data_IF_571441810999
#
_entry.id   IF_571441810999
#
_cell.length_a   1.000
_cell.length_b   1.000
_cell.length_c   1.000
_cell.angle_alpha   90.00
_cell.angle_beta   90.00
_cell.angle_gamma   90.00
#
_symmetry.space_group_name_H-M   'P 1'
#
loop_
_entity.id
_entity.type
_entity.pdbx_description
1 polymer ?
#
# COMPACT_ATOMS: atom_id res chain seq x y z
N UNK A 1 24.42 -11.24 14.80
CA UNK A 1 24.29 -10.43 13.76
C UNK A 1 23.10 -11.24 13.86
N UNK A 2 21.95 -10.05 13.39
CA UNK A 2 20.28 -10.43 12.87
C UNK A 2 20.33 -11.42 11.43
N UNK A 3 19.65 -12.63 11.91
CA UNK A 3 19.87 -13.32 10.28
C UNK A 3 18.87 -12.56 9.72
N UNK A 4 19.09 -12.60 8.11
CA UNK A 4 18.29 -11.66 7.19
C UNK A 4 16.94 -12.72 6.74
N UNK A 5 15.70 -11.95 7.11
CA UNK A 5 14.60 -12.74 7.11
C UNK A 5 14.89 -13.35 5.39
N UNK A 6 14.39 -14.39 5.12
CA UNK A 6 13.70 -14.98 4.10
C UNK A 6 12.34 -14.15 3.42
N UNK A 7 12.59 -13.67 2.56
CA UNK A 7 11.60 -13.18 1.31
C UNK A 7 11.42 -14.03 0.17
N UNK A 8 9.69 -14.50 0.39
CA UNK A 8 9.25 -14.81 -1.54
C UNK A 8 8.21 -13.97 -1.50
N UNK A 9 7.79 -13.73 -2.79
CA UNK A 9 7.14 -13.09 -3.70
C UNK A 9 6.20 -13.85 -4.69
N UNK A 10 5.10 -12.96 -4.35
CA UNK A 10 3.89 -13.63 -5.03
C UNK A 10 3.17 -12.79 -6.48
N UNK A 11 3.23 -13.00 -7.86
CA UNK A 11 2.83 -12.49 -8.71
C UNK A 11 4.01 -11.81 -9.39
N UNK A 12 5.36 -13.11 -9.28
CA UNK A 12 6.69 -12.36 -9.66
C UNK A 12 6.57 -11.40 -11.05
N UNK A 13 5.68 -11.87 -12.13
CA UNK A 13 5.67 -11.51 -13.81
C UNK A 13 4.95 -9.92 -14.09
N UNK A 14 4.28 -9.55 -12.20
CA UNK A 14 3.50 -8.43 -12.38
C UNK A 14 4.80 -7.74 -12.54
N UNK A 15 4.22 -6.16 -12.66
CA UNK A 15 5.00 -4.97 -12.09
C UNK A 15 5.23 -4.95 -10.77
N UNK A 16 4.69 -5.04 -10.12
CA UNK A 16 4.89 -4.40 -8.80
C UNK A 16 5.75 -6.40 -8.48
N UNK A 17 5.10 -7.36 -8.79
CA UNK A 17 6.10 -8.44 -8.39
C UNK A 17 7.89 -8.02 -8.36
N UNK A 18 8.00 -7.86 -9.99
CA UNK A 18 9.60 -7.51 -10.76
C UNK A 18 10.16 -6.37 -9.89
N UNK A 19 9.78 -5.34 -9.58
CA UNK A 19 10.15 -4.54 -8.50
C UNK A 19 10.28 -5.21 -7.53
N UNK A 20 9.71 -5.30 -6.54
CA UNK A 20 9.83 -6.24 -5.04
C UNK A 20 10.46 -7.14 -5.55
N UNK A 21 11.07 -7.67 -6.58
CA UNK A 21 12.19 -8.84 -6.69
C UNK A 21 13.69 -8.07 -6.64
N UNK A 22 13.53 -6.93 -7.57
CA UNK A 22 15.02 -5.93 -7.90
C UNK A 22 15.21 -5.43 -6.19
N UNK A 23 14.18 -4.47 -5.66
CA UNK A 23 13.89 -3.89 -4.59
C UNK A 23 14.93 -4.85 -3.04
N UNK A 24 14.64 -6.50 -3.03
CA UNK A 24 14.86 -7.45 -2.07
C UNK A 24 16.19 -7.76 -2.61
N UNK A 25 16.77 -7.94 -3.84
CA UNK A 25 18.01 -8.26 -4.79
C UNK A 25 19.08 -7.25 -4.09
N UNK A 26 18.22 -6.03 -4.09
CA UNK A 26 19.50 -5.07 -3.76
C UNK A 26 19.77 -4.41 -2.51
N UNK A 27 18.97 -5.45 -1.68
CA UNK A 27 19.09 -5.21 -0.30
C UNK A 27 20.04 -6.06 0.57
N UNK A 28 20.76 -5.37 1.46
CA UNK A 28 21.20 -5.76 2.93
C UNK A 28 20.97 -6.39 3.74
N UNK A 29 19.37 -6.09 3.82
CA UNK A 29 18.56 -6.60 5.20
C UNK A 29 17.83 -7.53 5.22
N UNK A 30 17.54 -8.50 3.95
CA UNK A 30 16.80 -9.56 3.58
C UNK A 30 17.32 -10.38 2.34
N UNK A 31 16.61 -11.73 2.38
CA UNK A 31 17.09 -12.48 1.21
C UNK A 31 15.87 -12.96 0.32
N UNK A 32 16.08 -12.74 -1.31
CA UNK A 32 14.88 -13.34 -1.83
C UNK A 32 15.37 -15.23 -1.88
N UNK A 33 14.29 -15.80 -1.41
CA UNK A 33 14.05 -16.96 -1.31
C UNK A 33 13.33 -17.99 -2.51
N UNK A 34 12.41 -17.12 -2.77
CA UNK A 34 11.29 -18.02 -3.53
C UNK A 34 10.67 -16.65 -4.28
N UNK A 35 10.09 -17.61 -5.26
CA UNK A 35 8.99 -16.83 -6.15
C UNK A 35 7.95 -17.80 -6.84
N UNK A 36 6.75 -16.91 -6.93
CA UNK A 36 5.35 -17.23 -7.48
C UNK A 36 4.70 -16.24 -8.22
N UNK A 37 4.48 -17.37 -9.85
CA UNK A 37 2.82 -16.89 -10.39
C UNK A 37 1.72 -17.68 -10.39
N UNK A 38 0.89 -16.99 -11.23
CA UNK A 38 -0.39 -17.55 -11.75
C UNK A 38 -0.03 -18.83 -12.38
N UNK A 39 -0.77 -20.33 -12.51
CA UNK A 39 -0.60 -21.08 -13.54
C UNK A 39 -1.23 -20.62 -14.50
N UNK A 40 -0.11 -21.46 -15.42
CA UNK A 40 -0.43 -20.92 -16.67
C UNK A 40 0.82 -20.08 -17.50
N UNK A 41 1.04 -18.81 -16.49
CA UNK A 41 2.42 -18.34 -16.76
C UNK A 41 3.66 -18.24 -16.94
N UNK A 42 3.88 -17.99 -18.37
CA UNK A 42 5.33 -18.20 -19.06
C UNK A 42 6.72 -18.24 -18.29
N UNK A 43 6.74 -17.64 -16.59
CA UNK A 43 7.52 -17.72 -16.06
C UNK A 43 7.86 -18.76 -15.10
N UNK A 44 6.32 -19.90 -15.31
CA UNK A 44 6.64 -20.69 -14.63
C UNK A 44 7.93 -21.74 -14.78
N UNK A 45 8.54 -22.09 -14.20
CA UNK A 45 10.18 -23.03 -14.31
C UNK A 45 11.11 -22.25 -14.99
N UNK A 46 11.22 -20.96 -15.03
CA UNK A 46 12.08 -19.82 -15.62
C UNK A 46 13.10 -19.15 -14.61
N UNK A 47 14.08 -19.30 -14.75
CA UNK A 47 14.79 -18.20 -13.65
C UNK A 47 14.35 -16.80 -13.32
N UNK A 48 13.64 -16.32 -12.36
CA UNK A 48 13.38 -15.16 -11.78
C UNK A 48 14.68 -14.28 -12.27
N UNK A 49 15.61 -14.29 -12.10
CA UNK A 49 16.86 -12.97 -12.48
C UNK A 49 16.77 -12.72 -14.72
N UNK A 50 16.75 -14.00 -14.78
CA UNK A 50 16.67 -13.61 -16.32
C UNK A 50 15.55 -13.21 -16.89
N UNK A 51 14.12 -13.77 -16.33
CA UNK A 51 13.22 -13.52 -16.57
C UNK A 51 12.96 -11.68 -16.48
N UNK A 52 13.42 -11.17 -15.35
CA UNK A 52 13.41 -10.02 -14.69
C UNK A 52 14.38 -9.06 -15.73
N UNK A 53 15.23 -9.75 -16.95
CA UNK A 53 15.42 -8.52 -17.59
C UNK A 53 17.62 -9.00 -16.94
N UNK A 54 18.12 -9.59 -16.67
CA UNK A 54 19.10 -9.39 -15.45
C UNK A 54 19.93 -10.98 -15.77
N UNK A 55 20.69 -11.03 -14.70
CA UNK A 55 21.61 -12.22 -14.94
C UNK A 55 20.88 -13.62 -13.90
N UNK A 56 21.05 -14.66 -14.12
CA UNK A 56 20.63 -16.03 -13.64
C UNK A 56 20.70 -15.53 -11.72
N UNK A 57 19.51 -15.54 -11.08
CA UNK A 57 19.73 -15.75 -9.69
C UNK A 57 19.73 -17.20 -9.05
N UNK A 58 19.52 -17.93 -9.78
CA UNK A 58 18.96 -19.32 -9.32
C UNK A 58 17.71 -19.44 -8.87
N UNK A 59 16.74 -18.55 -8.56
CA UNK A 59 15.18 -18.55 -7.85
C UNK A 59 14.35 -19.19 -9.20
N UNK A 60 13.87 -19.86 -9.16
CA UNK A 60 13.34 -20.81 -10.31
C UNK A 60 11.74 -20.09 -9.80
N UNK A 61 10.93 -19.64 -10.85
CA UNK A 61 9.72 -19.30 -10.59
C UNK A 61 8.28 -20.44 -10.60
N UNK A 62 7.94 -20.53 -9.55
CA UNK A 62 6.72 -21.55 -9.20
C UNK A 62 5.15 -21.51 -9.32
N UNK A 63 4.73 -22.35 -9.74
CA UNK A 63 2.97 -22.34 -9.40
C UNK A 63 2.52 -22.64 -8.41
N UNK A 64 3.95 -23.54 -7.61
CA UNK A 64 3.02 -24.08 -5.99
C UNK A 64 3.38 -23.12 -5.09
N UNK A 65 2.35 -22.34 -4.68
CA UNK A 65 2.77 -21.50 -4.04
C UNK A 65 2.65 -21.81 -2.29
N UNK A 66 2.63 -23.12 -2.10
CA UNK A 66 2.32 -23.77 -0.45
C UNK A 66 3.97 -23.96 -0.73
N UNK A 67 4.18 -24.41 -1.58
CA UNK A 67 6.05 -25.21 -1.57
C UNK A 67 6.68 -23.40 -1.13
N UNK A 68 6.34 -22.33 -1.74
CA UNK A 68 7.25 -21.06 -1.95
C UNK A 68 6.75 -20.49 -0.60
N UNK A 69 6.11 -20.30 0.56
CA UNK A 69 5.53 -19.89 1.57
C UNK A 69 6.67 -20.66 2.44
N UNK A 70 6.47 -21.99 2.73
CA UNK A 70 7.45 -23.31 3.45
C UNK A 70 8.99 -22.59 3.02
N UNK A 71 9.46 -22.30 2.42
CA UNK A 71 10.70 -21.85 1.66
C UNK A 71 10.97 -19.97 2.32
N UNK A 72 10.14 -19.56 2.97
CA UNK A 72 10.12 -17.88 3.37
C UNK A 72 9.71 -17.83 4.87
N UNK A 73 10.50 -17.06 5.66
CA UNK A 73 9.87 -16.20 6.82
C UNK A 73 8.96 -15.30 6.57
N UNK A 74 8.63 -14.58 5.50
CA UNK A 74 7.51 -13.89 5.23
C UNK A 74 7.60 -13.83 3.20
N UNK A 75 6.21 -13.58 2.88
CA UNK A 75 5.76 -13.35 1.53
C UNK A 75 5.35 -12.08 1.44
N UNK A 76 5.26 -11.77 0.32
CA UNK A 76 4.67 -10.45 -0.11
C UNK A 76 3.55 -10.58 -1.27
N UNK A 77 2.44 -9.89 -1.03
CA UNK A 77 1.58 -10.58 -2.30
C UNK A 77 0.72 -9.21 -2.68
N UNK A 78 0.88 -8.99 -4.07
CA UNK A 78 0.28 -7.96 -4.64
C UNK A 78 -0.22 -8.23 -5.77
N UNK A 79 -1.17 -9.52 -5.55
CA UNK A 79 -1.94 -10.13 -6.66
C UNK A 79 -3.31 -9.43 -6.85
N UNK A 80 -4.34 -10.57 -6.69
CA UNK A 80 -5.76 -9.77 -6.55
C UNK A 80 -6.76 -10.63 -5.59
N UNK A 81 -7.48 -10.01 -5.24
CA UNK A 81 -8.31 -10.07 -4.09
C UNK A 81 -8.84 -11.83 -3.75
N UNK A 82 -9.30 -12.22 -4.60
CA UNK A 82 -9.60 -14.07 -4.33
C UNK A 82 -8.66 -14.50 -3.88
N UNK A 83 -7.19 -14.28 -4.24
CA UNK A 83 -6.00 -14.81 -4.81
C UNK A 83 -5.21 -14.59 -3.36
N UNK A 84 -5.40 -13.45 -3.10
CA UNK A 84 -4.77 -12.94 -1.62
C UNK A 84 -5.51 -13.85 -0.42
N UNK A 85 -6.92 -13.90 -0.47
CA UNK A 85 -7.54 -14.49 0.63
C UNK A 85 -6.91 -16.15 0.84
N UNK A 86 -6.96 -16.49 -0.66
CA UNK A 86 -6.06 -18.62 -0.35
C UNK A 86 -5.02 -18.13 0.22
N UNK A 87 -4.07 -17.21 0.04
CA UNK A 87 -2.80 -16.69 0.00
C UNK A 87 -2.74 -16.70 1.81
N UNK A 88 -3.73 -16.29 2.12
CA UNK A 88 -3.37 -16.01 3.67
C UNK A 88 -4.01 -16.70 4.15
N UNK A 89 -4.94 -17.62 4.05
CA UNK A 89 -4.98 -19.46 4.65
C UNK A 89 -3.87 -19.87 4.47
N UNK A 90 -3.02 -19.94 3.19
CA UNK A 90 -1.77 -20.78 3.04
C UNK A 90 -0.77 -20.34 4.63
N UNK A 91 -0.54 -18.41 4.27
CA UNK A 91 0.41 -18.03 5.33
C UNK A 91 -0.28 -18.75 6.95
N UNK A 92 -1.24 -18.64 7.19
CA UNK A 92 -2.15 -19.18 8.41
C UNK A 92 -1.86 -20.39 8.54
N UNK A 93 -1.96 -21.32 8.00
CA UNK A 93 -1.25 -23.09 7.72
C UNK A 93 0.01 -23.06 7.82
N UNK A 94 1.04 -22.31 7.59
CA UNK A 94 2.28 -22.53 7.38
C UNK A 94 3.09 -21.64 8.85
N UNK A 95 2.31 -20.77 9.51
CA UNK A 95 3.28 -20.10 10.35
C UNK A 95 3.75 -18.76 9.63
N UNK A 96 3.78 -18.40 8.31
CA UNK A 96 4.78 -18.03 7.30
C UNK A 96 4.30 -16.26 7.61
N UNK A 97 4.98 -15.33 7.87
CA UNK A 97 4.10 -13.99 7.91
C UNK A 97 3.67 -13.33 6.27
N UNK A 98 2.97 -12.44 6.27
CA UNK A 98 2.41 -12.12 4.77
C UNK A 98 2.04 -10.56 4.93
N UNK A 99 2.89 -9.93 3.58
CA UNK A 99 2.36 -8.80 3.50
C UNK A 99 1.82 -8.29 2.00
N UNK A 100 0.44 -7.64 2.77
CA UNK A 100 -0.14 -7.38 2.10
C UNK A 100 -0.66 -6.04 1.01
N UNK A 101 0.47 -5.79 -0.03
CA UNK A 101 -0.52 -4.62 -0.79
C UNK A 101 -1.69 -4.44 -2.23
N UNK A 102 -2.37 -5.78 -1.90
CA UNK A 102 -3.48 -6.12 -2.59
C UNK A 102 -4.68 -5.17 -2.47
N UNK A 103 -5.42 -4.49 -3.19
CA UNK A 103 -6.98 -3.65 -2.61
C UNK A 103 -7.76 -4.01 -3.26
N UNK A 104 -8.57 -3.16 -3.32
CA UNK A 104 -10.23 -3.77 -3.35
C UNK A 104 -10.86 -4.75 -3.14
N UNK A 105 -10.72 -5.37 -1.65
CA UNK A 105 -11.09 -6.64 -0.82
C UNK A 105 -12.95 -5.79 -0.44
N UNK A 106 -13.69 -6.79 -0.56
CA UNK A 106 -14.25 -6.66 0.47
C UNK A 106 -14.63 -7.09 1.22
N UNK A 107 -15.58 -6.86 2.58
CA UNK A 107 -15.92 -7.68 3.49
C UNK A 107 -15.66 -8.74 4.46
N UNK A 108 -16.09 -9.87 3.46
CA UNK A 108 -16.31 -11.01 3.49
C UNK A 108 -14.26 -11.83 3.13
N UNK A 109 -13.94 -11.28 1.99
CA UNK A 109 -12.03 -11.21 1.93
C UNK A 109 -11.59 -10.88 2.99
N UNK A 110 -11.67 -9.66 3.63
CA UNK A 110 -10.83 -8.89 4.87
C UNK A 110 -11.05 -9.56 5.85
N UNK A 111 -12.58 -10.23 6.09
CA UNK A 111 -13.00 -10.94 7.35
C UNK A 111 -11.93 -12.02 7.10
N UNK A 112 -11.95 -12.66 5.96
CA UNK A 112 -10.30 -13.87 5.62
C UNK A 112 -9.25 -13.72 6.26
N UNK A 113 -8.86 -12.71 6.31
CA UNK A 113 -7.46 -12.18 6.18
C UNK A 113 -6.85 -12.03 7.83
N UNK A 114 -8.50 -11.06 8.07
CA UNK A 114 -8.34 -11.21 9.46
C UNK A 114 -8.03 -12.38 10.37
N UNK A 115 -9.19 -13.16 9.96
CA UNK A 115 -9.41 -14.79 10.47
C UNK A 115 -7.59 -15.25 10.23
N UNK A 116 -7.12 -15.42 9.53
CA UNK A 116 -6.05 -15.95 9.07
C UNK A 116 -4.58 -15.09 9.87
N UNK A 117 -5.13 -13.76 10.41
CA UNK A 117 -4.11 -12.90 11.40
C UNK A 117 -3.60 -13.54 12.66
N UNK A 118 -5.01 -14.26 12.96
CA UNK A 118 -4.77 -15.24 14.22
C UNK A 118 -4.00 -15.85 14.21
N UNK A 119 -3.32 -16.34 13.50
CA UNK A 119 -1.87 -18.05 13.22
C UNK A 119 -1.10 -17.24 12.62
N UNK A 120 -1.02 -16.14 12.35
CA UNK A 120 0.33 -15.63 11.70
C UNK A 120 0.00 -14.15 11.17
N UNK A 121 1.39 -13.09 11.37
CA UNK A 121 1.27 -12.02 11.31
C UNK A 121 1.25 -11.72 10.01
N UNK A 122 0.37 -10.53 9.68
CA UNK A 122 -0.28 -9.99 8.46
C UNK A 122 -0.14 -8.86 8.62
N UNK A 123 0.57 -7.70 7.82
CA UNK A 123 0.76 -6.80 7.42
C UNK A 123 0.35 -6.26 6.14
N UNK A 124 -0.86 -5.63 6.52
CA UNK A 124 -2.49 -4.94 5.31
C UNK A 124 -2.15 -3.59 5.16
N UNK A 125 -1.67 -2.83 4.01
CA UNK A 125 -2.44 -1.65 3.74
C UNK A 125 -2.43 -1.15 2.52
N UNK A 126 -3.13 -0.58 1.75
CA UNK A 126 -3.75 0.22 0.48
C UNK A 126 -2.68 0.85 -0.10
N UNK A 127 -1.65 1.04 0.77
CA UNK A 127 -0.94 2.07 0.17
C UNK A 127 0.82 1.71 0.86
N UNK A 128 1.77 1.04 0.06
CA UNK A 128 3.12 0.49 1.19
C UNK A 128 3.78 2.01 1.35
N UNK A 129 3.97 3.06 0.57
CA UNK A 129 4.71 4.42 0.89
C UNK A 129 4.46 4.49 2.21
N UNK A 130 5.71 4.66 2.93
CA UNK A 130 6.49 5.01 4.53
C UNK A 130 5.98 6.71 4.27
N UNK A 131 5.82 7.55 3.68
CA UNK A 131 5.53 8.70 3.49
C UNK A 131 4.37 9.12 3.43
N UNK A 132 3.52 8.22 2.87
CA UNK A 132 2.13 8.58 2.61
C UNK A 132 1.11 7.66 3.83
N UNK A 133 1.57 7.02 4.43
CA UNK A 133 1.18 6.23 5.70
C UNK A 133 1.30 7.59 6.79
N UNK A 134 2.77 8.15 6.55
CA UNK A 134 2.68 9.50 7.93
C UNK A 134 2.02 10.56 7.48
N UNK A 135 1.80 10.55 5.97
CA UNK A 135 0.88 12.16 6.07
C UNK A 135 -0.43 12.02 6.39
N UNK A 136 -0.57 10.53 6.23
CA UNK A 136 -2.76 10.21 6.61
C UNK A 136 -2.48 10.30 8.47
N UNK A 137 -1.23 9.85 8.62
CA UNK A 137 -1.57 10.31 10.52
C UNK A 137 -1.30 11.90 10.82
N UNK A 138 -0.43 12.50 10.10
CA UNK A 138 -0.37 13.82 10.29
C UNK A 138 -1.68 14.85 10.15
N UNK A 139 -2.15 13.85 9.00
CA UNK A 139 -3.60 14.63 8.64
C UNK A 139 -4.65 14.72 9.25
N UNK A 140 -4.79 13.08 9.64
CA UNK A 140 -6.06 13.03 10.88
C UNK A 140 -5.43 14.19 12.42
N UNK A 141 -4.05 14.27 12.65
CA UNK A 141 -3.68 14.69 13.79
C UNK A 141 -4.03 16.26 13.62
N UNK A 142 -3.98 16.80 12.38
CA UNK A 142 -3.80 18.38 12.30
C UNK A 142 -5.58 18.54 12.05
N UNK A 143 -6.42 17.56 11.55
CA UNK A 143 -7.94 17.89 11.58
C UNK A 143 -8.25 17.63 12.55
N UNK A 144 -7.73 16.66 13.92
CA UNK A 144 -8.62 16.99 15.15
C UNK A 144 -7.59 18.54 15.79
N UNK A 145 -6.85 19.04 15.43
CA UNK A 145 -6.21 20.13 16.50
C UNK A 145 -6.77 21.33 16.09
N UNK A 146 -7.34 21.35 14.81
CA UNK A 146 -7.78 22.33 14.03
C UNK A 146 -9.05 22.37 13.95
N UNK A 147 -10.16 23.04 13.96
CA UNK A 147 -11.67 23.99 14.28
C UNK A 147 -11.91 23.62 12.45
N UNK A 148 -13.24 24.01 12.86
CA UNK A 148 -13.98 24.04 11.62
C UNK A 148 -13.96 25.85 10.80
N UNK A 149 -12.77 26.55 11.05
CA UNK A 149 -12.84 27.75 10.70
C UNK A 149 -11.60 27.61 9.37
N UNK A 150 -11.22 26.21 9.55
CA UNK A 150 -9.53 25.78 8.59
C UNK A 150 -10.62 24.95 7.54
N UNK A 151 -10.55 25.39 6.33
CA UNK A 151 -11.18 24.50 5.27
C UNK A 151 -9.84 23.64 4.82
N UNK A 152 -10.46 22.25 4.40
CA UNK A 152 -9.49 20.94 4.00
C UNK A 152 -9.95 21.28 2.22
N UNK A 153 -8.81 20.98 1.93
CA UNK A 153 -8.28 20.54 0.47
C UNK A 153 -7.84 19.44 0.16
N UNK A 154 -8.00 18.49 -0.37
CA UNK A 154 -7.05 17.37 -0.54
C UNK A 154 -6.90 17.52 -2.44
N UNK A 155 -5.87 17.97 -2.66
CA UNK A 155 -4.99 17.97 -4.34
C UNK A 155 -4.52 17.25 -4.50
N UNK A 156 -4.41 16.30 -5.75
CA UNK A 156 -4.02 14.97 -6.16
C UNK A 156 -3.66 14.96 -7.69
N UNK A 157 -2.54 14.83 -7.92
CA UNK A 157 -1.76 14.75 -9.11
C UNK A 157 -1.39 13.31 -9.46
N UNK A 158 -1.49 13.23 -10.81
CA UNK A 158 -1.56 11.65 -11.43
C UNK A 158 -1.03 11.89 -13.14
N UNK A 159 -0.37 10.52 -13.96
CA UNK A 159 -0.68 11.24 -15.28
C UNK A 159 -2.11 10.60 -15.73
N UNK A 160 -1.74 11.16 -17.21
CA UNK A 160 -2.81 11.38 -17.80
C UNK A 160 -3.47 10.08 -18.22
N UNK A 161 -3.08 8.41 -17.74
CA UNK A 161 -3.53 7.24 -18.36
C UNK A 161 -4.47 7.14 -17.18
N UNK A 162 -4.10 7.70 -15.67
CA UNK A 162 -5.34 7.54 -14.52
C UNK A 162 -6.26 7.37 -14.60
N UNK A 163 -7.61 6.28 -14.43
CA UNK A 163 -9.01 6.45 -14.79
C UNK A 163 -9.79 6.92 -13.71
N UNK A 164 -9.24 6.20 -12.72
CA UNK A 164 -9.82 6.97 -11.26
C UNK A 164 -9.55 8.06 -10.56
N UNK A 165 -10.71 8.77 -10.29
CA UNK A 165 -10.56 9.91 -9.50
C UNK A 165 -11.52 10.47 -8.18
N UNK A 166 -11.71 10.74 -7.16
CA UNK A 166 -9.94 10.94 -7.11
C UNK A 166 -9.09 9.63 -6.40
N UNK A 167 -7.85 9.36 -6.71
CA UNK A 167 -7.06 8.80 -6.22
C UNK A 167 -7.47 7.53 -4.85
N UNK A 168 -6.94 6.49 -4.54
CA UNK A 168 -7.33 5.93 -3.81
C UNK A 168 -6.55 6.79 -2.06
N UNK A 169 -5.24 7.16 -2.74
CA UNK A 169 -4.42 7.70 -2.13
C UNK A 169 -5.11 9.32 -1.13
N UNK A 170 -5.69 9.77 -2.39
CA UNK A 170 -6.61 11.15 -2.00
C UNK A 170 -7.88 10.80 -0.84
N UNK A 171 -8.51 9.73 -1.22
CA UNK A 171 -9.46 9.14 -0.27
C UNK A 171 -8.95 8.81 1.24
N UNK A 172 -8.14 8.04 1.10
CA UNK A 172 -7.44 7.83 2.33
C UNK A 172 -7.04 9.29 3.16
N UNK A 173 -6.39 10.01 2.21
CA UNK A 173 -6.37 11.26 3.37
C UNK A 173 -7.20 11.97 3.91
N UNK A 174 -8.42 11.69 2.76
CA UNK A 174 -9.49 12.56 3.06
C UNK A 174 -10.55 11.85 4.21
N UNK A 175 -10.38 10.17 4.30
CA UNK A 175 -10.92 9.89 5.48
C UNK A 175 -10.07 10.15 7.02
N UNK A 176 -8.97 9.87 7.02
CA UNK A 176 -8.22 10.59 8.05
C UNK A 176 -8.25 12.15 8.10
N UNK A 177 -8.67 12.77 7.56
CA UNK A 177 -9.23 14.79 8.08
C UNK A 177 -10.93 14.25 8.76
N UNK A 178 -11.29 13.33 7.59
CA UNK A 178 -12.47 13.29 8.09
C UNK A 178 -12.45 12.58 9.80
N UNK A 179 -11.78 11.45 9.62
CA UNK A 179 -11.76 11.07 11.08
C UNK A 179 -11.15 11.44 12.25
N UNK A 180 -10.46 12.89 11.51
CA UNK A 180 -9.73 13.69 12.33
C UNK A 180 -10.93 14.72 13.13
N UNK A 181 -11.71 15.17 12.52
CA UNK A 181 -12.74 15.47 12.29
C UNK A 181 -14.01 15.00 13.45
N UNK A 182 -13.96 13.74 13.75
CA UNK A 182 -15.20 12.91 14.00
C UNK A 182 -16.11 12.96 12.73
N UNK A 183 -16.25 13.00 12.09
CA UNK A 183 -17.52 12.74 10.86
C UNK A 183 -16.84 11.69 9.98
N UNK A 184 -18.37 11.68 9.00
CA UNK A 184 -17.92 10.52 7.68
C UNK A 184 -17.72 11.54 6.97
N UNK A 185 -16.86 11.03 6.15
CA UNK A 185 -16.14 11.62 4.35
C UNK A 185 -17.63 11.42 3.53
N UNK A 186 -18.24 10.58 3.85
CA UNK A 186 -19.32 10.60 2.69
C UNK A 186 -20.16 11.64 3.06
N UNK A 187 -20.40 11.77 4.08
CA UNK A 187 -21.31 13.25 4.30
C UNK A 187 -21.27 14.63 4.27
N UNK A 188 -19.61 14.61 3.91
CA UNK A 188 -18.83 15.97 4.00
C UNK A 188 -17.58 16.06 2.62
N UNK A 189 -17.94 15.17 1.92
CA UNK A 189 -16.80 14.87 0.71
C UNK A 189 -17.55 16.10 -0.26
N UNK A 190 -16.82 17.07 -0.78
CA UNK A 190 -16.89 17.94 -1.94
C UNK A 190 -16.34 17.66 -2.97
N UNK A 191 -16.72 17.35 -4.08
CA UNK A 191 -15.64 16.96 -5.65
C UNK A 191 -16.79 17.65 -6.42
N UNK A 192 -15.97 17.93 -7.46
CA UNK A 192 -16.55 18.40 -9.10
C UNK A 192 -16.99 20.10 -8.69
N UNK A 193 -16.52 20.99 -8.00
CA UNK A 193 -16.91 22.53 -8.29
C UNK A 193 -16.29 23.11 -10.14
N UNK A 194 -17.87 23.23 -10.33
CA UNK A 194 -17.45 23.72 -11.73
C UNK A 194 -18.22 24.91 -11.97
N UNK A 195 -18.33 25.95 -12.85
CA UNK A 195 -19.19 26.81 -12.73
C UNK A 195 -19.80 27.81 -11.40
N UNK A 196 -20.90 28.47 -11.44
CA UNK A 196 -21.50 29.40 -9.89
C UNK A 196 -21.67 28.30 -9.33
N UNK A 197 -21.07 27.82 -8.67
CA UNK A 197 -21.37 26.94 -7.21
C UNK A 197 -21.87 27.41 -5.87
N UNK A 198 -21.80 28.52 -5.77
CA UNK A 198 -21.78 29.22 -4.49
C UNK A 198 -20.84 29.37 -3.60
N UNK A 199 -20.44 29.76 -2.38
CA UNK A 199 -19.94 29.84 -1.02
C UNK A 199 -20.14 28.52 -0.65
N UNK A 200 -18.77 27.91 -0.66
CA UNK A 200 -17.85 27.00 -0.17
C UNK A 200 -18.86 26.55 0.91
N UNK A 201 -19.48 25.13 1.66
CA UNK A 201 -19.88 24.78 2.61
C UNK A 201 -18.62 24.60 3.78
N UNK A 202 -19.16 24.97 4.67
CA UNK A 202 -18.33 24.87 6.08
C UNK A 202 -18.61 23.63 6.31
N UNK A 203 -17.44 22.98 6.85
CA UNK A 203 -17.18 21.55 7.37
C UNK A 203 -16.64 20.88 6.18
N UNK A 204 -17.19 21.22 4.76
CA UNK A 204 -16.92 20.08 4.03
C UNK A 204 -14.99 19.81 3.17
N UNK A 205 -15.03 18.78 3.22
CA UNK A 205 -13.49 17.90 2.78
C UNK A 205 -13.68 18.38 1.52
N UNK A 206 -12.95 19.30 0.40
CA UNK A 206 -13.11 19.23 -0.82
C UNK A 206 -11.50 18.16 -1.73
N UNK A 207 -12.35 17.71 -2.91
CA UNK A 207 -11.07 17.30 -3.40
C UNK A 207 -10.71 17.84 -5.15
N UNK A 208 -9.99 17.93 -5.17
CA UNK A 208 -9.29 18.63 -6.87
C UNK A 208 -8.30 17.18 -7.13
N UNK A 209 -8.57 16.89 -8.65
CA UNK A 209 -7.42 15.94 -9.15
C UNK A 209 -7.24 16.23 -10.76
N UNK A 210 -6.06 16.05 -10.48
CA UNK A 210 -5.48 16.55 -11.59
C UNK A 210 -4.27 15.53 -12.55
N UNK A 211 -4.97 15.68 -13.72
CA UNK A 211 -4.03 14.52 -14.71
C UNK A 211 -3.10 15.51 -15.90
N UNK A 212 -2.06 14.66 -15.89
CA UNK A 212 -0.91 15.57 -17.03
C UNK A 212 -0.01 14.67 -17.18
N UNK A 213 1.14 14.72 -17.85
CA UNK A 213 1.75 13.83 -18.50
C UNK A 213 2.40 12.24 -17.86
N UNK A 214 3.60 12.19 -17.23
CA UNK A 214 3.84 10.98 -16.01
C UNK A 214 3.91 11.10 -15.31
N UNK A 215 2.80 11.97 -14.46
CA UNK A 215 3.22 12.13 -13.04
C UNK A 215 3.04 10.84 -12.24
N UNK A 216 3.50 10.47 -11.28
CA UNK A 216 3.78 8.88 -10.48
C UNK A 216 2.83 9.17 -9.61
N UNK A 217 2.43 10.44 -8.62
CA UNK A 217 1.41 10.53 -8.02
C UNK A 217 1.89 11.81 -6.93
N UNK A 218 1.52 13.05 -6.87
CA UNK A 218 1.72 13.63 -5.46
C UNK A 218 0.37 13.94 -5.11
N UNK A 219 0.33 14.48 -3.74
CA UNK A 219 -0.82 14.87 -2.87
C UNK A 219 -1.23 15.56 -1.86
N UNK A 220 -1.80 16.81 -2.05
CA UNK A 220 -1.51 17.93 -1.02
C UNK A 220 -2.71 17.64 -0.29
N UNK A 221 -2.53 17.77 1.17
CA UNK A 221 -4.09 18.18 1.76
C UNK A 221 -3.33 19.27 2.31
N UNK A 222 -4.33 20.44 1.93
CA UNK A 222 -4.18 22.06 2.74
C UNK A 222 -5.02 22.24 4.11
N UNK A 223 -4.51 22.63 4.66
CA UNK A 223 -6.00 23.55 5.94
C UNK A 223 -5.83 25.28 5.55
N UNK A 224 -6.82 25.72 4.89
CA UNK A 224 -7.03 27.22 4.85
C UNK A 224 -7.52 27.70 5.96
N UNK A 225 -7.02 28.62 6.74
CA UNK A 225 -7.82 29.21 8.16
C UNK A 225 -7.75 30.80 7.50
N UNK A 226 -7.94 31.88 8.63
CA UNK A 226 -8.22 33.11 8.31
C UNK A 226 -6.63 33.44 8.98
N UNK A 227 -6.05 34.09 7.72
CA UNK A 227 -4.97 34.43 7.61
C UNK A 227 -3.44 33.68 7.37
N UNK A 228 -3.87 32.35 7.62
CA UNK A 228 -2.76 31.01 7.14
C UNK A 228 -3.12 30.55 6.77
N UNK A 229 -1.98 29.16 6.21
CA UNK A 229 -2.49 27.66 5.15
C UNK A 229 -1.08 26.91 5.66
N UNK A 230 -1.99 25.60 6.43
CA UNK A 230 -0.83 24.65 6.35
C UNK A 230 -1.06 23.56 4.91
N UNK A 231 0.19 23.23 4.84
CA UNK A 231 0.30 22.13 3.36
C UNK A 231 0.81 20.93 4.32
N UNK A 232 0.57 19.93 3.74
CA UNK A 232 0.93 18.70 4.00
C UNK A 232 1.14 18.23 2.86
N UNK A 233 2.67 18.07 2.05
CA UNK A 233 2.64 17.39 0.63
C UNK A 233 3.69 16.44 0.99
N UNK A 234 2.77 15.43 0.10
CA UNK A 234 3.92 13.92 -0.58
C UNK A 234 3.92 14.11 -2.31
N UNK A 235 5.39 13.95 -2.62
CA UNK A 235 5.57 13.85 -3.68
C UNK A 235 6.30 12.79 -4.28
N UNK A 236 5.58 11.22 -5.36
CA UNK A 236 6.29 10.12 -5.31
C UNK A 236 6.79 10.42 -6.65
N UNK A 237 8.21 10.48 -7.08
CA UNK A 237 9.00 10.54 -7.69
C UNK A 237 9.13 9.21 -9.00
N UNK A 238 9.19 8.18 -7.77
CA UNK A 238 9.57 6.85 -8.38
C UNK A 238 8.49 5.55 -8.00
N UNK A 239 7.97 5.04 -8.79
CA UNK A 239 7.48 3.65 -7.84
C UNK A 239 7.72 2.81 -7.04
N UNK A 240 9.56 2.91 -7.15
CA UNK A 240 9.67 1.41 -6.39
C UNK A 240 9.81 2.61 -4.46
N UNK A 241 9.16 3.03 -4.48
CA UNK A 241 8.85 3.50 -3.20
C UNK A 241 7.88 2.92 -2.58
N UNK A 242 7.00 2.28 -3.64
CA UNK A 242 5.71 1.22 -3.05
C UNK A 242 6.33 -0.23 -2.55
N UNK A 243 7.57 -0.58 -3.75
CA UNK A 243 8.19 -2.16 -2.86
C UNK A 243 9.58 -1.66 -1.75
N UNK A 244 9.74 -0.42 -1.88
CA UNK A 244 10.69 -0.40 -0.59
C UNK A 244 10.10 -0.35 0.70
N UNK A 245 8.94 0.33 0.95
CA UNK A 245 7.99 0.29 1.95
C UNK A 245 7.16 -1.35 2.24
N UNK A 246 6.93 -2.01 1.07
CA UNK A 246 6.58 -3.60 1.29
C UNK A 246 7.84 -4.08 1.81
N UNK A 247 9.30 -4.25 1.43
CA UNK A 247 10.03 -5.07 1.82
C UNK A 247 10.33 -4.53 3.61
N UNK A 248 10.11 -3.47 3.72
CA UNK A 248 10.50 -3.13 5.35
C UNK A 248 9.40 -3.64 6.40
N UNK A 249 8.05 -3.20 5.39
CA UNK A 249 7.62 -4.26 6.04
C UNK A 249 7.20 -5.58 6.17
N UNK A 250 7.86 -6.49 5.02
CA UNK A 250 8.52 -7.64 5.19
C UNK A 250 9.50 -7.99 6.42
N UNK A 251 10.87 -7.48 6.28
CA UNK A 251 11.52 -7.13 7.38
C UNK A 251 10.84 -6.94 8.83
N UNK A 252 10.05 -6.04 8.97
CA UNK A 252 9.25 -5.84 10.72
C UNK A 252 7.86 -7.18 10.63
N UNK A 253 7.84 -7.63 9.99
CA UNK A 253 6.36 -8.93 10.05
C UNK A 253 7.43 -10.15 10.55
N UNK A 254 8.57 -10.45 10.04
CA UNK A 254 9.23 -11.33 10.10
C UNK A 254 9.73 -11.60 11.35
N UNK A 255 9.26 -10.44 12.05
CA UNK A 255 9.93 -10.36 14.25
C UNK A 255 8.73 -10.30 14.97
N UNK A 256 7.26 -10.28 14.29
CA UNK A 256 5.92 -10.43 14.91
C UNK A 256 5.39 -11.74 15.39
N UNK A 257 4.50 -11.38 16.33
CA UNK A 257 3.65 -12.42 16.53
C UNK A 257 2.36 -12.66 15.55
N UNK A 258 1.82 -13.40 15.54
CA UNK A 258 0.44 -13.75 15.25
C UNK A 258 -0.44 -12.68 15.23
N UNK A 259 -0.84 -11.95 14.50
CA UNK A 259 -1.56 -10.37 14.56
C UNK A 259 -2.20 -9.86 13.10
N UNK A 260 -3.21 -9.10 12.95
CA UNK A 260 -3.13 -8.01 11.96
C UNK A 260 -2.72 -7.03 12.18
N UNK A 261 -1.62 -6.41 11.19
CA UNK A 261 -0.87 -4.92 11.70
C UNK A 261 -1.59 -4.09 10.40
N UNK A 262 -0.64 -2.71 10.39
CA UNK A 262 -0.91 -1.71 9.44
C UNK A 262 0.51 -1.42 9.04
N UNK A 263 0.94 -0.56 8.37
CA UNK A 263 2.31 0.32 7.88
C UNK A 263 2.35 1.36 9.19
N UNK A 264 1.21 1.84 9.94
CA UNK A 264 1.71 2.23 11.16
C UNK A 264 1.97 1.44 12.09
N UNK A 265 1.84 0.48 12.33
CA UNK A 265 3.13 -0.77 13.44
C UNK A 265 4.02 -0.91 12.94
N UNK A 266 4.32 -0.76 11.46
CA UNK A 266 5.26 -0.46 10.82
C UNK A 266 6.57 0.35 11.12
N UNK A 267 5.56 1.83 11.36
CA UNK A 267 6.57 2.89 11.69
C UNK A 267 6.57 3.24 12.86
N UNK A 268 6.55 2.18 13.96
CA UNK A 268 6.06 2.31 15.52
C UNK A 268 4.92 3.36 15.69
N UNK A 269 3.61 4.20 15.44
CA UNK A 269 3.33 5.74 15.22
C UNK A 269 1.87 4.81 16.02
#
# INVERSE_FOLDING_TARGET
MTQQPAIAILGASGRMGQMLAQTVLASDKAKLVAAADRVGSDWIGQDLGVMSGGTANGIIVSDDVKAVFQQADVVIDFTLPHATVQHAKIAAATGTALVIGTTGMNDDELAAIAQAGQSTAIVRAGNMSLGVNLLTQLTQKVAAALGEEFDIEVVEYHHNQKVDAPSGTALMLGEAAADGRGVSLNDVKDSGRDGITGARKTGDIGFVAVRGGDIVGEHDVLFAGPGERIVLRHVATDRALFARGAVRAAIWASAQSAGEYSMLDVLGL
#
